data_IF_952843016672
#
_entry.id   IF_952843016672
#
_cell.length_a   1.000
_cell.length_b   1.000
_cell.length_c   1.000
_cell.angle_alpha   90.00
_cell.angle_beta   90.00
_cell.angle_gamma   90.00
#
_symmetry.space_group_name_H-M   'P 1'
#
loop_
_entity.id
_entity.type
_entity.pdbx_description
1 polymer ?
#
# COMPACT_ATOMS: atom_id res chain seq x y z
N UNK A 1 42.65 -0.63 17.36
CA UNK A 1 41.79 0.66 16.59
C UNK A 1 40.92 -0.27 15.21
N UNK A 2 39.86 -1.04 15.73
CA UNK A 2 39.07 -1.15 14.74
C UNK A 2 38.88 0.67 13.23
N UNK A 3 39.23 0.23 12.45
CA UNK A 3 39.12 0.97 11.61
C UNK A 3 37.88 0.04 10.41
N UNK A 4 36.76 0.73 10.69
CA UNK A 4 35.74 0.41 9.60
C UNK A 4 35.68 0.52 8.58
N UNK A 5 36.16 0.17 7.24
CA UNK A 5 35.45 0.64 6.32
C UNK A 5 34.04 0.48 5.52
N UNK A 6 33.81 1.49 5.69
CA UNK A 6 32.42 1.74 5.45
C UNK A 6 32.55 1.94 3.84
N UNK A 7 32.13 0.84 2.65
CA UNK A 7 32.33 1.20 1.38
C UNK A 7 31.35 2.18 1.26
N UNK A 8 31.95 3.65 0.40
CA UNK A 8 30.83 4.54 -0.70
C UNK A 8 29.71 4.39 -1.05
N UNK A 9 29.41 3.20 -1.62
CA UNK A 9 28.48 2.77 -2.04
C UNK A 9 27.96 1.60 -1.12
N UNK A 10 27.95 1.40 0.23
CA UNK A 10 27.27 1.03 1.04
C UNK A 10 25.51 1.44 1.10
N UNK A 11 25.68 2.20 1.62
CA UNK A 11 24.15 3.57 1.40
C UNK A 11 23.27 3.11 -0.01
N UNK A 12 24.39 3.22 -0.98
CA UNK A 12 23.22 3.50 -2.32
C UNK A 12 22.85 1.54 -2.65
N UNK A 13 23.78 0.33 -2.19
CA UNK A 13 23.10 -1.10 -2.16
C UNK A 13 22.39 -1.24 -1.06
N UNK A 14 22.15 -0.60 -0.02
CA UNK A 14 20.73 -0.66 0.92
C UNK A 14 19.51 -0.27 0.09
N UNK A 15 20.07 1.20 -0.29
CA UNK A 15 18.77 1.73 -0.99
C UNK A 15 18.64 1.21 -2.28
N UNK A 16 19.18 0.17 -2.73
CA UNK A 16 18.52 -0.38 -3.94
C UNK A 16 17.77 -1.32 -4.02
N UNK A 17 18.47 -2.55 -2.67
CA UNK A 17 17.66 -3.49 -2.31
C UNK A 17 16.33 -2.94 -1.54
N UNK A 18 16.38 -1.91 -0.33
CA UNK A 18 15.30 -1.65 -0.01
C UNK A 18 14.13 -1.16 -1.31
N UNK A 19 14.72 -0.48 -2.16
CA UNK A 19 13.58 -0.40 -3.33
C UNK A 19 13.27 -1.77 -3.97
N UNK A 20 13.78 -2.39 -4.67
CA UNK A 20 13.65 -3.58 -5.21
C UNK A 20 13.02 -4.53 -4.11
N UNK A 21 12.81 -4.68 -3.05
CA UNK A 21 11.84 -5.42 -1.60
C UNK A 21 10.66 -4.55 -2.14
N UNK A 22 10.27 -3.17 -2.17
CA UNK A 22 9.38 -2.48 -2.23
C UNK A 22 8.86 -2.29 -3.58
N UNK A 23 9.56 -2.91 -4.86
CA UNK A 23 8.72 -3.69 -5.71
C UNK A 23 8.15 -4.93 -5.87
N UNK A 24 8.30 -5.52 -4.82
CA UNK A 24 7.92 -6.57 -4.43
C UNK A 24 6.17 -6.82 -3.92
N UNK A 25 5.57 -7.71 -4.59
CA UNK A 25 4.27 -8.07 -4.09
C UNK A 25 4.03 -8.83 -2.80
N UNK A 26 3.21 -8.00 -1.93
CA UNK A 26 2.75 -8.34 -0.48
C UNK A 26 1.23 -9.03 -0.30
N UNK A 27 1.69 -10.01 0.23
CA UNK A 27 0.61 -11.41 1.19
C UNK A 27 -0.16 -10.91 1.83
N UNK A 28 -1.58 -10.49 1.30
CA UNK A 28 -2.83 -10.37 2.46
C UNK A 28 -3.79 -10.53 2.35
N UNK A 29 -4.51 -11.21 3.20
CA UNK A 29 -5.94 -12.39 3.59
C UNK A 29 -5.40 -13.32 2.55
N UNK A 30 -3.86 -14.02 2.22
CA UNK A 30 -3.81 -15.18 1.61
C UNK A 30 -3.49 -15.00 0.18
N UNK A 31 -3.44 -13.80 -0.42
CA UNK A 31 -3.88 -13.34 -1.50
C UNK A 31 -2.17 -12.44 -1.61
N UNK A 32 -1.73 -11.75 -3.22
CA UNK A 32 -0.61 -11.81 -4.02
C UNK A 32 -1.03 -10.38 -4.04
N UNK A 33 -0.46 -8.91 -3.30
CA UNK A 33 -1.38 -7.97 -3.83
C UNK A 33 -0.39 -7.03 -4.62
N UNK A 34 -1.03 -6.42 -5.33
CA UNK A 34 0.31 -5.48 -6.99
C UNK A 34 0.50 -4.02 -5.49
N UNK A 35 1.88 -3.95 -4.55
CA UNK A 35 2.00 -2.92 -3.93
C UNK A 35 3.18 -2.13 -4.34
N UNK A 36 3.42 -1.86 -5.44
CA UNK A 36 4.62 -0.85 -6.07
C UNK A 36 4.61 0.71 -5.87
N UNK A 37 5.82 1.05 -5.94
CA UNK A 37 5.74 2.74 -4.87
C UNK A 37 4.60 3.29 -5.59
N UNK A 38 4.45 3.39 -6.90
CA UNK A 38 2.96 4.49 -7.71
C UNK A 38 1.75 3.68 -6.75
N UNK A 39 1.49 2.50 -6.67
CA UNK A 39 0.35 1.61 -5.84
C UNK A 39 -0.12 1.97 -4.64
N UNK A 40 1.11 2.10 -3.85
CA UNK A 40 1.13 2.62 -2.77
C UNK A 40 0.56 4.00 -2.22
N UNK A 41 1.20 4.93 -3.04
CA UNK A 41 0.30 6.50 -3.41
C UNK A 41 -0.83 6.21 -3.44
N UNK A 42 -1.19 5.35 -4.67
CA UNK A 42 -2.93 5.22 -4.89
C UNK A 42 -3.38 4.73 -3.96
N UNK A 43 -3.12 3.76 -3.28
CA UNK A 43 -3.87 3.32 -2.18
C UNK A 43 -3.92 3.84 -0.80
N UNK A 44 -2.66 4.88 -0.76
CA UNK A 44 -3.03 5.57 0.56
C UNK A 44 -4.14 7.08 0.11
N UNK A 45 -4.11 7.36 -1.37
CA UNK A 45 -4.67 8.43 -1.71
C UNK A 45 -6.43 8.23 -1.60
N UNK A 46 -6.65 6.74 -2.18
CA UNK A 46 -7.75 6.22 -1.88
C UNK A 46 -8.29 5.58 -0.76
N UNK A 47 -7.72 5.43 -0.03
CA UNK A 47 -8.04 4.91 2.07
C UNK A 47 -8.16 6.74 2.61
N UNK A 48 -7.23 7.62 2.12
CA UNK A 48 -7.96 8.94 3.04
C UNK A 48 -8.96 9.52 2.17
N UNK A 49 -9.24 9.30 1.15
CA UNK A 49 -10.61 9.62 0.53
C UNK A 49 -11.98 9.18 1.03
N UNK A 50 -11.64 7.41 1.04
CA UNK A 50 -12.70 6.45 1.76
C UNK A 50 -12.88 7.22 3.54
N UNK A 51 -12.13 7.51 4.22
CA UNK A 51 -12.03 8.32 5.57
C UNK A 51 -12.76 9.38 5.24
N UNK A 52 -12.88 10.14 4.55
CA UNK A 52 -13.43 11.37 4.34
C UNK A 52 -14.89 11.10 4.17
N UNK A 53 -15.02 10.05 3.19
CA UNK A 53 -16.79 9.80 3.04
C UNK A 53 -17.10 9.20 3.95
N UNK A 54 -16.67 8.33 4.42
CA UNK A 54 -17.17 7.86 6.49
C UNK A 54 -17.44 8.55 7.24
N UNK A 55 -16.43 9.38 7.61
CA UNK A 55 -16.80 10.80 8.58
C UNK A 55 -17.74 11.45 8.17
N UNK A 56 -17.85 12.44 6.59
CA UNK A 56 -19.07 12.54 5.75
C UNK A 56 -20.84 12.05 6.21
N UNK A 57 -20.74 10.62 6.55
CA UNK A 57 -21.96 9.60 6.20
C UNK A 57 -22.10 9.49 4.89
N UNK A 58 -21.09 9.59 4.00
CA UNK A 58 -21.39 9.22 2.28
C UNK A 58 -21.16 7.76 2.02
N UNK A 59 -20.55 7.02 3.18
CA UNK A 59 -20.64 5.44 3.13
C UNK A 59 -20.46 4.97 4.06
N UNK A 60 -20.88 3.68 4.17
CA UNK A 60 -20.76 2.96 5.33
C UNK A 60 -19.65 1.85 5.19
N UNK A 61 -19.31 1.44 6.11
CA UNK A 61 -17.93 0.54 6.68
C UNK A 61 -18.11 -0.95 5.12
N UNK A 62 -19.36 -0.78 4.99
CA UNK A 62 -19.62 -2.26 4.41
C UNK A 62 -20.08 -2.47 2.86
N UNK A 63 -19.75 -1.05 2.49
CA UNK A 63 -19.67 -0.47 1.14
C UNK A 63 -19.14 -1.18 0.59
N UNK A 64 -19.16 -1.20 -0.57
CA UNK A 64 -18.30 -1.98 -2.04
C UNK A 64 -18.49 -0.56 -2.91
N UNK A 65 -18.51 0.22 -2.84
CA UNK A 65 -18.52 1.84 -3.56
C UNK A 65 -18.60 2.86 -3.16
N UNK A 66 -19.11 3.81 -3.75
CA UNK A 66 -18.58 5.38 -3.47
C UNK A 66 -19.02 5.87 -4.35
N UNK A 67 -19.67 7.11 -4.39
CA UNK A 67 -20.16 8.20 -5.85
C UNK A 67 -18.86 9.31 -5.36
N UNK A 68 -18.58 9.23 -6.25
CA UNK A 68 -17.03 10.43 -6.49
C UNK A 68 -17.76 11.77 -6.86
N UNK A 69 -17.15 12.98 -6.92
CA UNK A 69 -17.39 14.62 -7.31
C UNK A 69 -17.85 14.97 -8.61
N UNK A 70 -18.12 13.77 -9.43
CA UNK A 70 -18.41 13.99 -10.79
C UNK A 70 -19.93 13.03 -10.59
N UNK A 71 -20.48 12.40 -9.76
CA UNK A 71 -21.58 11.84 -9.51
C UNK A 71 -21.32 10.33 -10.49
N UNK A 72 -20.45 9.99 -9.98
CA UNK A 72 -19.92 8.60 -10.24
C UNK A 72 -19.87 7.25 -10.03
N UNK A 73 -20.58 6.50 -10.08
CA UNK A 73 -20.48 5.32 -9.02
C UNK A 73 -18.79 4.86 -9.25
N UNK A 74 -18.37 4.58 -7.71
CA UNK A 74 -16.74 4.01 -8.36
C UNK A 74 -16.83 2.65 -7.99
N UNK A 75 -16.15 1.32 -8.06
CA UNK A 75 -16.24 0.33 -7.43
C UNK A 75 -14.94 -0.43 -6.43
N UNK A 76 -14.86 0.14 -5.25
CA UNK A 76 -13.55 -0.22 -4.46
C UNK A 76 -13.05 -1.63 -4.84
N UNK A 77 -11.85 -1.80 -5.89
CA UNK A 77 -11.09 -2.77 -6.05
C UNK A 77 -9.93 -1.97 -5.84
N UNK A 78 -8.95 -3.33 -5.99
CA UNK A 78 -7.52 -2.64 -5.93
C UNK A 78 -7.11 -4.60 -7.13
N UNK A 79 -5.83 -4.41 -7.65
CA UNK A 79 -5.40 -5.46 -8.46
C UNK A 79 -4.75 -6.26 -7.64
N UNK A 80 -4.23 -7.77 -7.51
CA UNK A 80 -3.40 -8.80 -7.19
C UNK A 80 -2.56 -8.37 -8.00
N UNK A 81 -1.38 -9.54 -7.65
CA UNK A 81 0.21 -9.51 -8.70
C UNK A 81 -0.32 -10.69 -10.19
N UNK A 82 -1.49 -11.40 -10.07
CA UNK A 82 -2.22 -11.63 -11.17
C UNK A 82 -3.19 -10.84 -12.76
N UNK A 83 -3.12 -9.70 -11.86
CA UNK A 83 -3.89 -8.87 -12.41
C UNK A 83 -5.27 -8.67 -11.97
N UNK A 84 -5.43 -9.74 -11.49
CA UNK A 84 -6.97 -9.91 -11.07
C UNK A 84 -7.60 -8.93 -9.89
N UNK A 85 -8.47 -7.97 -10.72
CA UNK A 85 -9.32 -6.88 -9.74
C UNK A 85 -10.23 -7.80 -8.92
N UNK A 86 -9.80 -7.55 -7.42
CA UNK A 86 -10.39 -7.65 -6.10
C UNK A 86 -11.71 -6.11 -6.01
N UNK A 87 -12.42 -6.45 -5.57
CA UNK A 87 -13.52 -5.76 -4.78
C UNK A 87 -13.29 -6.30 -3.17
N UNK A 88 -13.72 -4.64 -2.87
CA UNK A 88 -13.16 -4.68 -1.20
C UNK A 88 -14.48 -3.87 -0.77
N UNK A 89 -14.93 -4.26 0.74
CA UNK A 89 -15.46 -3.28 0.95
C UNK A 89 -14.66 -1.72 1.62
N UNK A 90 -15.17 -0.82 2.07
CA UNK A 90 -14.95 0.15 2.75
C UNK A 90 -13.63 -0.37 4.12
N UNK A 91 -14.08 -1.19 4.84
CA UNK A 91 -13.58 -1.79 5.90
C UNK A 91 -12.36 -2.08 5.52
N UNK A 92 -12.70 -3.15 4.56
CA UNK A 92 -11.39 -3.94 3.61
C UNK A 92 -10.60 -3.35 3.26
N UNK A 93 -11.09 -1.98 2.34
CA UNK A 93 -10.02 -1.55 2.05
C UNK A 93 -8.96 -0.49 2.88
N UNK A 94 -9.73 -0.04 3.62
CA UNK A 94 -9.09 0.38 4.97
C UNK A 94 -8.04 -0.57 6.00
N UNK A 95 -8.30 -1.62 5.93
CA UNK A 95 -7.57 -2.64 6.36
C UNK A 95 -6.25 -2.81 5.47
N UNK A 96 -6.63 -2.87 4.53
CA UNK A 96 -5.65 -3.31 2.99
C UNK A 96 -4.30 -2.44 3.46
N UNK A 97 -5.26 -1.02 3.42
CA UNK A 97 -4.21 0.43 3.37
C UNK A 97 -2.95 0.22 4.13
N UNK A 98 -3.60 -0.15 5.75
CA UNK A 98 -2.89 -0.43 6.78
C UNK A 98 -1.85 -0.56 6.74
N UNK A 99 -1.96 -2.44 6.34
CA UNK A 99 -1.18 -3.28 6.08
C UNK A 99 -0.12 -3.39 4.74
N UNK A 100 0.03 -2.51 3.62
CA UNK A 100 0.58 -1.95 2.61
C UNK A 100 1.24 -1.09 3.14
N UNK A 101 0.97 0.08 4.47
CA UNK A 101 2.24 0.72 5.36
C UNK A 101 2.87 0.28 6.29
N UNK A 102 2.73 -1.03 6.74
CA UNK A 102 3.29 -1.89 8.38
C UNK A 102 4.22 -2.41 6.68
N UNK A 103 3.87 -3.14 5.73
CA UNK A 103 5.07 -3.68 5.08
C UNK A 103 5.72 -2.66 4.82
N UNK A 104 5.65 -1.77 4.04
CA UNK A 104 6.73 -0.84 3.83
C UNK A 104 7.63 -0.49 5.00
N UNK A 105 6.77 -0.25 6.22
CA UNK A 105 8.02 0.50 6.90
C UNK A 105 8.49 -0.70 7.63
N UNK A 106 8.50 -2.00 7.73
CA UNK A 106 9.00 -3.13 8.02
C UNK A 106 10.36 -3.36 7.08
N UNK A 107 10.24 -3.08 5.76
CA UNK A 107 10.89 -3.49 4.73
C UNK A 107 11.85 -2.18 4.89
N UNK A 108 11.40 -0.40 5.21
CA UNK A 108 12.49 0.45 5.34
C UNK A 108 13.22 -0.09 6.85
N UNK A 109 12.42 -0.83 7.90
CA UNK A 109 13.38 -1.22 8.89
C UNK A 109 14.19 -2.04 8.81
N UNK A 110 14.63 -2.90 8.19
CA UNK A 110 14.82 -3.94 7.59
C UNK A 110 16.18 -3.53 7.23
N UNK A 111 16.11 -2.47 6.05
CA UNK A 111 17.24 -1.66 5.39
C UNK A 111 18.36 -0.94 6.39
N UNK A 112 18.18 -0.86 7.23
CA UNK A 112 18.52 -0.37 8.75
C UNK A 112 19.57 -1.30 9.55
N UNK A 113 18.90 -2.09 9.82
CA UNK A 113 20.03 -3.36 10.13
C UNK A 113 21.64 -3.59 8.77
#
# INVERSE_FOLDING_TARGET
MLVSHVSPYALERKTSARNEALKASFVWDGSLWQVRFLDRINIARKAARLNSLLLLGDVSLTDTTYTDTDSNTRTIAWRTTLNVNRTLSVEEFLRFSIAVDEHAEDKYIESWA
#
